data_IF_582350840625
#
_entry.id   IF_582350840625
#
_cell.length_a   1.000
_cell.length_b   1.000
_cell.length_c   1.000
_cell.angle_alpha   90.00
_cell.angle_beta   90.00
_cell.angle_gamma   90.00
#
_symmetry.space_group_name_H-M   'P 1'
#
loop_
_entity.id
_entity.type
_entity.pdbx_description
1 polymer ?
#
# COMPACT_ATOMS: atom_id res chain seq x y z
N UNK A 1 18.97 -10.71 -8.40
CA UNK A 1 17.17 -10.54 -8.34
C UNK A 1 16.70 -11.60 -8.02
N UNK A 2 16.80 -12.17 -6.55
CA UNK A 2 16.05 -13.95 -6.91
C UNK A 2 14.58 -13.96 -6.52
N UNK A 3 14.37 -14.75 -7.26
CA UNK A 3 12.34 -14.68 -7.15
C UNK A 3 11.69 -14.65 -5.80
N UNK A 4 12.09 -14.75 -4.74
CA UNK A 4 11.38 -14.52 -3.57
C UNK A 4 11.74 -13.61 -3.36
N UNK A 5 12.81 -12.64 -3.29
CA UNK A 5 13.00 -11.06 -3.14
C UNK A 5 12.19 -10.23 -3.90
N UNK A 6 11.77 -10.81 -5.06
CA UNK A 6 10.85 -10.34 -5.97
C UNK A 6 9.28 -10.21 -5.91
N UNK A 7 8.95 -11.50 -5.23
CA UNK A 7 7.87 -11.72 -5.04
C UNK A 7 7.33 -10.80 -3.20
N UNK A 8 8.51 -10.89 -2.52
CA UNK A 8 8.67 -10.18 -0.99
C UNK A 8 8.23 -8.74 -1.48
N UNK A 9 9.00 -7.91 -2.44
CA UNK A 9 9.00 -6.81 -3.08
C UNK A 9 7.13 -6.87 -3.67
N UNK A 10 6.76 -7.33 -4.23
CA UNK A 10 5.08 -7.40 -4.89
C UNK A 10 4.21 -7.07 -3.72
N UNK A 11 4.51 -8.44 -3.10
CA UNK A 11 3.57 -8.19 -1.50
C UNK A 11 3.71 -6.99 -0.79
N UNK A 12 5.11 -6.27 -0.29
CA UNK A 12 5.20 -5.62 0.53
C UNK A 12 4.73 -3.89 -0.51
N UNK A 13 4.70 -3.69 -1.66
CA UNK A 13 4.23 -3.00 -2.77
C UNK A 13 2.70 -3.13 -2.51
N UNK A 14 2.11 -4.06 -2.38
CA UNK A 14 0.77 -4.38 -2.36
C UNK A 14 0.16 -3.94 -1.09
N UNK A 15 0.92 -4.41 -0.51
CA UNK A 15 0.31 -3.77 1.51
C UNK A 15 0.70 -2.36 1.74
N UNK A 16 1.48 -1.76 0.91
CA UNK A 16 1.87 -0.09 1.11
C UNK A 16 0.59 0.39 0.32
N UNK A 17 0.45 0.04 -0.69
CA UNK A 17 -1.04 0.53 -1.76
C UNK A 17 -2.00 0.73 -0.82
N UNK A 18 -2.66 -0.63 -0.22
CA UNK A 18 -4.02 -0.96 0.63
C UNK A 18 -3.88 0.19 1.71
N UNK A 19 -2.70 0.28 2.70
CA UNK A 19 -2.11 1.08 3.69
C UNK A 19 -2.62 2.85 3.33
N UNK A 20 -2.27 3.12 2.09
CA UNK A 20 -1.93 4.06 1.62
C UNK A 20 -3.78 4.61 1.01
N UNK A 21 -4.09 3.74 0.38
CA UNK A 21 -5.93 3.68 0.38
C UNK A 21 -6.66 4.18 1.90
N UNK A 22 -6.20 3.51 2.85
CA UNK A 22 -7.25 3.88 3.83
C UNK A 22 -6.41 4.80 4.59
N UNK A 23 -5.72 5.85 3.77
CA UNK A 23 -5.21 6.75 4.37
C UNK A 23 -4.34 6.28 6.05
N UNK A 24 -3.52 5.39 5.76
CA UNK A 24 -3.20 5.50 6.92
C UNK A 24 -1.71 5.39 6.88
N UNK A 25 -0.89 6.03 5.62
CA UNK A 25 0.23 7.07 5.65
C UNK A 25 0.41 7.84 5.95
N UNK A 26 -0.76 9.38 6.70
CA UNK A 26 -0.82 10.05 7.27
C UNK A 26 -0.44 10.25 8.85
N UNK A 27 -0.64 9.05 9.13
CA UNK A 27 -0.43 8.42 10.64
C UNK A 27 1.45 8.22 10.91
N UNK A 28 1.76 7.80 9.79
CA UNK A 28 3.44 7.63 9.68
C UNK A 28 4.31 8.68 9.15
N UNK A 29 3.48 10.10 8.85
CA UNK A 29 4.36 11.05 8.55
C UNK A 29 4.31 11.82 9.15
N UNK A 30 5.73 12.65 10.07
CA UNK A 30 6.22 13.54 10.68
C UNK A 30 5.61 15.08 10.42
N UNK A 31 5.30 15.42 9.52
CA UNK A 31 4.69 16.85 8.47
C UNK A 31 3.56 16.91 9.28
N UNK A 32 3.66 18.45 9.34
CA UNK A 32 2.00 19.09 9.99
C UNK A 32 1.32 19.43 9.02
N UNK A 33 1.17 19.28 7.55
CA UNK A 33 0.88 19.32 6.79
C UNK A 33 0.48 17.71 6.30
N UNK A 34 -0.73 17.27 6.13
CA UNK A 34 -1.01 15.49 5.87
C UNK A 34 -1.43 15.53 4.57
N UNK A 35 -1.42 16.30 3.56
CA UNK A 35 -2.54 16.23 2.49
C UNK A 35 -1.89 15.63 1.42
N UNK A 36 -0.53 15.38 1.17
CA UNK A 36 0.30 14.57 0.31
C UNK A 36 0.72 13.19 0.93
N UNK A 37 1.21 11.93 0.11
CA UNK A 37 1.99 11.06 0.07
C UNK A 37 3.30 11.26 -0.14
N UNK A 38 3.89 11.25 0.92
CA UNK A 38 5.85 11.83 0.99
C UNK A 38 6.73 10.49 0.83
N UNK A 39 5.63 9.33 1.77
CA UNK A 39 6.33 7.75 2.12
C UNK A 39 5.92 6.90 0.71
N UNK A 40 7.19 6.55 0.45
CA UNK A 40 6.85 5.25 -0.73
C UNK A 40 5.97 4.13 0.15
N UNK A 41 5.54 3.20 -1.03
CA UNK A 41 4.86 2.15 -0.64
C UNK A 41 5.72 1.16 0.08
N UNK A 42 6.57 0.72 -0.04
CA UNK A 42 7.59 0.05 0.92
C UNK A 42 7.68 0.71 2.22
N UNK A 43 8.15 1.82 2.08
CA UNK A 43 8.13 2.29 3.87
C UNK A 43 6.83 2.04 4.50
N UNK A 44 6.14 2.73 3.80
CA UNK A 44 4.70 2.17 4.46
C UNK A 44 4.16 1.24 5.36
N UNK A 45 4.52 -0.07 3.78
CA UNK A 45 4.21 -0.99 4.47
C UNK A 45 5.45 -1.62 6.02
N UNK A 46 6.48 -1.82 5.70
CA UNK A 46 7.25 -1.65 6.90
C UNK A 46 6.85 -1.03 7.89
N UNK A 47 6.59 0.13 8.02
CA UNK A 47 5.85 0.52 9.39
C UNK A 47 4.76 0.67 9.50
N UNK A 48 3.49 -0.25 8.74
CA UNK A 48 2.98 -0.67 8.85
C UNK A 48 2.92 -2.12 9.50
N UNK A 49 3.51 -2.36 8.78
CA UNK A 49 4.09 -3.91 9.57
C UNK A 49 4.54 -4.07 11.09
N UNK A 50 5.48 -3.45 11.19
CA UNK A 50 6.36 -2.84 12.44
C UNK A 50 5.49 -2.69 13.81
N UNK A 51 4.05 -1.82 13.33
CA UNK A 51 3.31 -0.85 14.75
C UNK A 51 1.94 -1.77 14.49
N UNK A 52 1.55 -2.34 13.34
CA UNK A 52 0.21 -2.96 13.49
C UNK A 52 0.38 -4.00 12.67
N UNK A 53 0.95 -5.50 12.94
CA UNK A 53 1.08 -6.65 12.14
C UNK A 53 -0.05 -7.30 11.86
N UNK A 54 -0.86 -7.17 13.17
CA UNK A 54 -1.89 -7.62 13.02
C UNK A 54 -3.57 -7.31 11.57
N UNK A 55 -2.76 -6.02 10.69
CA UNK A 55 -3.50 -5.64 9.86
C UNK A 55 -2.81 -6.65 8.46
N UNK A 56 -2.41 -7.72 8.21
CA UNK A 56 -2.30 -8.59 7.21
C UNK A 56 -3.04 -9.59 7.60
N UNK A 57 -3.63 -9.87 8.81
CA UNK A 57 -4.72 -10.92 8.94
C UNK A 57 -5.87 -10.09 8.65
N UNK A 58 -6.41 -9.12 8.53
CA UNK A 58 -7.71 -8.52 8.15
C UNK A 58 -7.61 -7.86 6.91
N UNK A 59 -6.38 -8.12 6.65
CA UNK A 59 -6.72 -7.47 4.51
C UNK A 59 -6.76 -8.65 3.89
N UNK A 60 -8.09 -8.45 3.00
CA UNK A 60 -8.67 -9.54 2.19
C UNK A 60 -8.08 -9.22 0.48
N UNK A 61 -7.42 -9.96 0.59
CA UNK A 61 -6.62 -9.80 -0.74
C UNK A 61 -6.96 -9.22 -2.09
N UNK A 62 -8.65 -10.29 -2.35
CA UNK A 62 -9.13 -9.59 -3.34
C UNK A 62 -10.35 -8.36 -3.41
N UNK A 63 -10.06 -8.03 -2.32
CA UNK A 63 -10.71 -5.87 -2.31
C UNK A 63 -9.41 -5.33 -2.52
N UNK A 64 -8.47 -5.58 -2.44
CA UNK A 64 -6.78 -4.74 -3.01
C UNK A 64 -6.43 -4.58 -4.25
N UNK A 65 -7.29 -6.16 -4.38
CA UNK A 65 -6.81 -6.36 -6.28
C UNK A 65 -8.08 -5.84 -6.71
N UNK A 66 -9.01 -6.11 -6.92
CA UNK A 66 -10.23 -4.84 -7.08
C UNK A 66 -10.44 -3.92 -6.69
N UNK A 67 -9.53 -3.14 -6.20
CA UNK A 67 -9.21 -1.39 -6.30
C UNK A 67 -8.13 -1.27 -7.23
N UNK A 68 -7.39 -2.06 -6.97
CA UNK A 68 -6.41 -2.08 -7.81
C UNK A 68 -6.60 -1.88 -9.85
N UNK A 69 -7.61 -3.09 -9.71
CA UNK A 69 -7.95 -2.97 -11.21
C UNK A 69 -9.08 -2.22 -11.40
N UNK A 70 -9.73 -1.30 -10.32
CA UNK A 70 -10.42 -0.01 -10.77
C UNK A 70 -9.73 1.57 -10.97
N UNK A 71 -8.46 1.25 -10.29
CA UNK A 71 -7.74 2.32 -10.55
C UNK A 71 -7.15 2.36 -11.76
N UNK A 72 -6.34 1.27 -12.45
CA UNK A 72 -5.98 0.85 -13.59
C UNK A 72 -6.98 0.98 -14.28
N UNK A 73 -7.97 0.76 -14.63
CA UNK A 73 -8.93 1.00 -15.50
C UNK A 73 -9.24 2.23 -15.63
N UNK A 74 -9.73 3.39 -14.36
CA UNK A 74 -9.86 4.46 -14.44
C UNK A 74 -8.62 5.38 -14.84
N UNK A 75 -7.28 5.15 -15.14
CA UNK A 75 -6.84 5.65 -15.98
C UNK A 75 -6.15 5.43 -17.11
N UNK A 76 -6.79 3.98 -17.61
CA UNK A 76 -6.54 3.89 -18.93
C UNK A 76 -8.00 4.04 -19.87
N UNK A 77 -8.80 3.91 -19.40
CA UNK A 77 -10.24 4.31 -19.86
C UNK A 77 -10.71 5.46 -19.96
N UNK A 78 -9.91 6.55 -20.12
CA UNK A 78 -10.12 7.96 -20.12
C UNK A 78 -9.90 8.36 -21.66
N UNK A 79 -11.12 7.65 -22.36
CA UNK A 79 -11.15 7.95 -23.87
C UNK A 79 -12.46 8.02 -23.68
#
# INVERSE_FOLDING_TARGET
LSLLATLVTIVMWLLGYHAENKGLHLRYQANSLKSRRVISYLTLAENVLRHSPLILRRTVLSTVLNHLARAYRSMVLVY
#
